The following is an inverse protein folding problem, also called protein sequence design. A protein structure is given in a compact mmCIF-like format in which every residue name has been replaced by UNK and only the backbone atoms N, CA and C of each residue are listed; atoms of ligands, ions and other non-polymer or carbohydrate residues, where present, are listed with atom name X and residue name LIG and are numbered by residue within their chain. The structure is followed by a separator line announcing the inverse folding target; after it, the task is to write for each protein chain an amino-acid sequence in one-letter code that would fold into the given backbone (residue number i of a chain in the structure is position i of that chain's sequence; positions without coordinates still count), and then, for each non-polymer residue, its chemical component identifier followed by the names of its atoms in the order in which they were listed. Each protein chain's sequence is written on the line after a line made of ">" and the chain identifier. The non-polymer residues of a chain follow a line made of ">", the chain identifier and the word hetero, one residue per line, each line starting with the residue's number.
data_IF_728077405925
#
_entry.id   IF_728077405925
#
_cell.length_a   1.000
_cell.length_b   1.000
_cell.length_c   1.000
_cell.angle_alpha   90.00
_cell.angle_beta   90.00
_cell.angle_gamma   90.00
#
_symmetry.space_group_name_H-M   'P 1'
#
loop_
_entity.id
_entity.type
_entity.pdbx_description
1 polymer ?
2 non-polymer ?
3 non-polymer ?
4 non-polymer ?
5 water ?
#
# COMPACT_ATOMS: atom_id res chain seq x y z
N UNK A 4 -18.21 -7.70 15.72
CA UNK A 4 -17.32 -8.89 15.52
C UNK A 4 -15.86 -8.47 15.37
N UNK A 5 -14.94 -9.40 15.66
CA UNK A 5 -13.47 -9.21 15.64
C UNK A 5 -13.02 -8.77 14.24
N UNK A 6 -13.47 -9.47 13.20
CA UNK A 6 -13.09 -9.22 11.78
C UNK A 6 -13.47 -7.79 11.38
N UNK A 7 -14.71 -7.38 11.67
CA UNK A 7 -15.21 -6.00 11.40
C UNK A 7 -14.34 -4.97 12.13
N UNK A 8 -14.09 -5.17 13.42
CA UNK A 8 -13.30 -4.25 14.28
C UNK A 8 -11.88 -4.12 13.71
N UNK A 9 -11.25 -5.24 13.38
CA UNK A 9 -9.87 -5.24 12.82
C UNK A 9 -9.88 -4.55 11.45
N UNK A 10 -10.92 -4.75 10.64
CA UNK A 10 -11.05 -4.08 9.32
C UNK A 10 -11.28 -2.57 9.50
N UNK A 11 -11.97 -2.14 10.56
CA UNK A 11 -12.09 -0.69 10.90
C UNK A 11 -10.69 -0.13 11.15
N UNK A 12 -9.86 -0.82 11.92
CA UNK A 12 -8.46 -0.38 12.19
C UNK A 12 -7.71 -0.29 10.86
N UNK A 13 -7.84 -1.30 9.99
CA UNK A 13 -7.22 -1.32 8.64
C UNK A 13 -7.68 -0.09 7.85
N UNK A 14 -8.98 0.20 7.87
CA UNK A 14 -9.53 1.38 7.14
C UNK A 14 -8.93 2.67 7.70
N UNK A 15 -8.74 2.76 9.02
CA UNK A 15 -8.11 3.93 9.66
C UNK A 15 -6.69 4.12 9.15
N UNK A 16 -5.92 3.04 9.12
CA UNK A 16 -4.52 3.04 8.59
C UNK A 16 -4.55 3.54 7.14
N UNK A 17 -5.44 2.97 6.31
CA UNK A 17 -5.54 3.33 4.87
C UNK A 17 -5.81 4.83 4.73
N UNK A 18 -6.77 5.36 5.49
CA UNK A 18 -7.10 6.81 5.50
C UNK A 18 -5.83 7.61 5.84
N UNK A 19 -5.09 7.19 6.87
CA UNK A 19 -3.84 7.88 7.28
C UNK A 19 -2.82 7.84 6.14
N UNK A 20 -2.63 6.69 5.49
CA UNK A 20 -1.62 6.56 4.39
C UNK A 20 -1.99 7.52 3.25
N UNK A 21 -3.28 7.82 3.06
CA UNK A 21 -3.78 8.70 1.98
C UNK A 21 -3.89 10.16 2.45
N UNK A 22 -3.56 10.45 3.71
CA UNK A 22 -3.77 11.78 4.35
C UNK A 22 -2.63 12.75 3.98
N UNK A 23 -2.87 14.05 4.11
CA UNK A 23 -1.89 15.09 3.72
C UNK A 23 -0.63 14.97 4.59
N UNK A 24 -0.77 14.48 5.83
CA UNK A 24 0.35 14.23 6.78
C UNK A 24 1.51 13.51 6.07
N UNK A 25 1.21 12.53 5.21
CA UNK A 25 2.23 11.61 4.62
C UNK A 25 2.41 11.84 3.11
N UNK A 26 1.76 12.86 2.54
CA UNK A 26 1.67 13.07 1.07
C UNK A 26 3.06 13.23 0.44
N UNK A 27 4.03 13.80 1.16
CA UNK A 27 5.38 14.10 0.62
C UNK A 27 6.08 12.80 0.18
N UNK A 28 5.78 11.67 0.82
CA UNK A 28 6.40 10.36 0.48
C UNK A 28 5.34 9.33 0.04
N UNK A 29 4.04 9.57 0.27
CA UNK A 29 2.99 8.59 -0.08
C UNK A 29 2.58 8.70 -1.56
N UNK A 30 2.80 9.85 -2.20
CA UNK A 30 2.15 10.16 -3.50
C UNK A 30 2.48 9.14 -4.59
N UNK A 31 3.69 8.53 -4.68
CA UNK A 31 3.96 7.55 -5.74
C UNK A 31 3.07 6.29 -5.64
N UNK A 32 2.44 6.07 -4.48
CA UNK A 32 1.66 4.85 -4.16
C UNK A 32 0.15 5.11 -4.25
N UNK A 33 -0.25 6.32 -4.65
CA UNK A 33 -1.68 6.74 -4.67
C UNK A 33 -2.44 6.01 -5.78
N UNK A 34 -1.82 5.80 -6.93
CA UNK A 34 -2.48 5.25 -8.14
C UNK A 34 -1.61 4.16 -8.74
N UNK A 35 -2.17 3.27 -9.58
CA UNK A 35 -1.37 2.26 -10.27
C UNK A 35 -0.20 2.91 -11.01
N UNK A 36 0.97 2.28 -10.95
CA UNK A 36 2.16 2.68 -11.75
C UNK A 36 1.72 2.70 -13.22
N UNK A 37 1.81 3.86 -13.87
CA UNK A 37 1.59 3.98 -15.33
C UNK A 37 2.94 3.73 -16.00
N UNK A 38 3.28 2.46 -16.22
CA UNK A 38 4.61 2.01 -16.70
C UNK A 38 4.95 2.72 -18.02
N UNK A 39 4.02 2.71 -18.98
CA UNK A 39 4.18 3.33 -20.33
C UNK A 39 4.46 4.83 -20.20
N UNK A 40 3.69 5.54 -19.36
CA UNK A 40 3.83 6.99 -19.13
C UNK A 40 5.21 7.32 -18.54
N UNK A 41 5.74 6.46 -17.66
CA UNK A 41 7.02 6.68 -16.93
C UNK A 41 8.21 6.13 -17.73
N UNK A 42 7.95 5.43 -18.84
CA UNK A 42 8.98 4.80 -19.69
C UNK A 42 9.54 3.53 -19.08
N UNK A 43 8.82 2.92 -18.13
CA UNK A 43 9.25 1.70 -17.40
C UNK A 43 8.74 0.48 -18.17
N UNK A 44 9.30 0.22 -19.35
CA UNK A 44 8.74 -0.75 -20.33
C UNK A 44 9.02 -2.19 -19.89
N UNK A 45 9.77 -2.38 -18.80
CA UNK A 45 10.06 -3.72 -18.20
C UNK A 45 9.23 -3.93 -16.93
N UNK A 46 8.43 -2.95 -16.49
CA UNK A 46 7.75 -2.99 -15.17
C UNK A 46 6.87 -4.24 -15.06
N UNK A 47 6.02 -4.52 -16.05
CA UNK A 47 5.02 -5.62 -15.99
C UNK A 47 5.66 -6.97 -16.30
N UNK A 48 6.91 -6.99 -16.76
CA UNK A 48 7.70 -8.24 -16.88
C UNK A 48 8.27 -8.62 -15.51
N UNK A 49 8.55 -7.63 -14.67
CA UNK A 49 9.24 -7.81 -13.36
C UNK A 49 8.19 -7.90 -12.24
N UNK A 50 7.12 -7.09 -12.34
CA UNK A 50 6.03 -7.02 -11.33
C UNK A 50 4.80 -7.75 -11.90
N UNK A 51 4.52 -8.95 -11.39
CA UNK A 51 3.41 -9.82 -11.87
C UNK A 51 2.09 -9.37 -11.25
N UNK A 52 2.12 -8.78 -10.05
CA UNK A 52 0.92 -8.39 -9.27
C UNK A 52 1.05 -6.94 -8.82
N UNK A 53 0.77 -5.96 -9.70
CA UNK A 53 0.81 -4.55 -9.31
C UNK A 53 -0.19 -4.28 -8.18
N UNK A 54 0.15 -3.35 -7.29
CA UNK A 54 -0.76 -2.95 -6.19
C UNK A 54 -0.44 -1.50 -5.81
N UNK A 55 -1.47 -0.77 -5.40
CA UNK A 55 -1.37 0.67 -5.04
C UNK A 55 -2.52 0.99 -4.08
N UNK A 56 -2.48 2.17 -3.46
CA UNK A 56 -3.45 2.52 -2.39
C UNK A 56 -4.85 2.74 -2.96
N UNK A 57 -5.00 3.20 -4.21
CA UNK A 57 -6.35 3.39 -4.82
C UNK A 57 -7.02 2.03 -4.99
N UNK A 58 -6.25 0.99 -5.34
CA UNK A 58 -6.76 -0.39 -5.51
C UNK A 58 -7.13 -0.95 -4.13
N UNK A 59 -6.30 -0.70 -3.11
CA UNK A 59 -6.59 -1.14 -1.71
C UNK A 59 -7.89 -0.46 -1.25
N UNK A 60 -8.04 0.83 -1.56
CA UNK A 60 -9.25 1.62 -1.17
C UNK A 60 -10.49 1.03 -1.85
N UNK A 61 -10.41 0.74 -3.15
CA UNK A 61 -11.56 0.16 -3.90
C UNK A 61 -11.93 -1.19 -3.27
N UNK A 62 -10.94 -2.02 -2.96
CA UNK A 62 -11.17 -3.37 -2.39
C UNK A 62 -11.79 -3.23 -0.99
N UNK A 63 -11.34 -2.26 -0.19
CA UNK A 63 -11.94 -2.00 1.15
C UNK A 63 -13.40 -1.57 0.96
N UNK A 64 -13.66 -0.60 0.07
CA UNK A 64 -15.02 -0.05 -0.19
C UNK A 64 -15.96 -1.16 -0.68
N UNK A 65 -15.44 -2.11 -1.47
CA UNK A 65 -16.21 -3.23 -2.08
C UNK A 65 -16.35 -4.42 -1.11
N UNK A 66 -15.80 -4.30 0.10
CA UNK A 66 -15.78 -5.36 1.15
C UNK A 66 -15.09 -6.61 0.59
N UNK A 67 -14.05 -6.41 -0.23
CA UNK A 67 -13.25 -7.51 -0.83
C UNK A 67 -12.44 -8.19 0.29
N UNK A 68 -11.80 -7.40 1.16
CA UNK A 68 -10.96 -7.92 2.26
C UNK A 68 -11.86 -8.56 3.32
N UNK A 69 -11.61 -9.84 3.62
CA UNK A 69 -12.40 -10.60 4.61
C UNK A 69 -11.76 -10.46 6.00
N UNK A 70 -10.48 -10.09 6.08
CA UNK A 70 -9.76 -9.94 7.37
C UNK A 70 -8.58 -8.98 7.22
N UNK A 71 -7.99 -8.59 8.35
CA UNK A 71 -6.85 -7.64 8.41
C UNK A 71 -5.65 -8.20 7.65
N UNK A 72 -5.41 -9.51 7.76
CA UNK A 72 -4.26 -10.21 7.13
C UNK A 72 -4.31 -10.00 5.60
N UNK A 73 -5.50 -10.10 5.00
CA UNK A 73 -5.66 -9.98 3.53
C UNK A 73 -5.36 -8.54 3.11
N UNK A 74 -5.86 -7.57 3.87
CA UNK A 74 -5.57 -6.12 3.67
C UNK A 74 -4.06 -5.90 3.73
N UNK A 75 -3.42 -6.37 4.80
CA UNK A 75 -1.97 -6.16 5.06
C UNK A 75 -1.16 -6.77 3.91
N UNK A 76 -1.57 -7.92 3.38
CA UNK A 76 -0.85 -8.62 2.29
C UNK A 76 -0.79 -7.70 1.06
N UNK A 77 -1.87 -6.98 0.75
CA UNK A 77 -1.91 -6.05 -0.41
C UNK A 77 -1.01 -4.84 -0.14
N UNK A 78 -1.06 -4.26 1.06
CA UNK A 78 -0.21 -3.09 1.38
C UNK A 78 1.26 -3.52 1.26
N UNK A 79 1.61 -4.69 1.78
CA UNK A 79 3.02 -5.17 1.77
C UNK A 79 3.42 -5.56 0.34
N UNK A 80 2.50 -6.11 -0.46
CA UNK A 80 2.75 -6.42 -1.89
C UNK A 80 3.16 -5.12 -2.60
N UNK A 81 2.44 -4.03 -2.34
CA UNK A 81 2.73 -2.70 -2.93
C UNK A 81 4.17 -2.29 -2.61
N UNK A 82 4.60 -2.40 -1.35
CA UNK A 82 5.98 -2.04 -0.93
C UNK A 82 6.99 -3.00 -1.57
N UNK A 83 6.72 -4.30 -1.53
CA UNK A 83 7.61 -5.35 -2.10
C UNK A 83 7.85 -5.10 -3.59
N UNK A 84 6.80 -4.71 -4.33
CA UNK A 84 6.92 -4.39 -5.78
C UNK A 84 7.94 -3.26 -5.95
N UNK A 85 7.86 -2.23 -5.11
CA UNK A 85 8.78 -1.07 -5.14
C UNK A 85 10.22 -1.54 -4.90
N UNK A 86 10.44 -2.40 -3.90
CA UNK A 86 11.78 -2.91 -3.51
C UNK A 86 12.31 -3.88 -4.57
N UNK A 87 11.42 -4.58 -5.28
CA UNK A 87 11.82 -5.56 -6.33
C UNK A 87 12.26 -4.81 -7.59
N UNK A 88 11.49 -3.81 -8.02
CA UNK A 88 11.68 -3.15 -9.33
C UNK A 88 12.86 -2.17 -9.28
N UNK A 89 12.93 -1.36 -8.22
CA UNK A 89 13.81 -0.17 -8.15
C UNK A 89 15.13 -0.51 -7.47
N UNK A 90 16.27 0.03 -7.95
CA UNK A 90 17.53 -0.06 -7.21
C UNK A 90 17.33 0.53 -5.82
N UNK A 91 17.96 -0.05 -4.77
CA UNK A 91 17.66 0.33 -3.39
C UNK A 91 18.05 1.77 -2.99
N UNK A 92 18.83 2.47 -3.83
CA UNK A 92 19.32 3.85 -3.56
C UNK A 92 18.43 4.89 -4.24
N UNK A 93 17.37 4.48 -4.95
CA UNK A 93 16.46 5.39 -5.68
C UNK A 93 15.51 6.08 -4.70
N UNK A 94 15.11 7.32 -5.01
CA UNK A 94 14.27 8.18 -4.14
C UNK A 94 12.96 7.47 -3.79
N UNK A 95 12.35 6.77 -4.75
CA UNK A 95 11.01 6.14 -4.55
C UNK A 95 11.12 5.04 -3.48
N UNK A 96 12.28 4.39 -3.36
CA UNK A 96 12.51 3.31 -2.35
C UNK A 96 12.58 3.95 -0.96
N UNK A 97 13.28 5.08 -0.81
CA UNK A 97 13.33 5.85 0.45
C UNK A 97 11.91 6.22 0.88
N UNK A 98 11.08 6.63 -0.08
CA UNK A 98 9.67 7.03 0.18
C UNK A 98 8.86 5.80 0.61
N UNK A 99 9.05 4.66 -0.06
CA UNK A 99 8.40 3.38 0.30
C UNK A 99 8.75 3.00 1.75
N UNK A 100 10.03 3.07 2.12
CA UNK A 100 10.51 2.66 3.47
C UNK A 100 9.84 3.54 4.54
N UNK A 101 9.72 4.84 4.28
CA UNK A 101 9.08 5.80 5.23
C UNK A 101 7.59 5.48 5.36
N UNK A 102 6.88 5.25 4.25
CA UNK A 102 5.43 4.94 4.31
C UNK A 102 5.23 3.56 4.95
N UNK A 103 6.12 2.60 4.69
CA UNK A 103 5.98 1.26 5.31
C UNK A 103 6.21 1.37 6.82
N UNK A 104 7.10 2.26 7.27
CA UNK A 104 7.32 2.51 8.72
C UNK A 104 5.99 2.98 9.34
N UNK A 105 5.32 3.94 8.71
CA UNK A 105 3.98 4.43 9.18
C UNK A 105 3.05 3.23 9.27
N UNK A 106 2.96 2.45 8.20
CA UNK A 106 2.04 1.29 8.10
C UNK A 106 2.34 0.28 9.21
N UNK A 107 3.59 -0.18 9.31
CA UNK A 107 3.94 -1.32 10.20
C UNK A 107 3.69 -0.93 11.66
N UNK A 108 4.05 0.28 12.06
CA UNK A 108 3.92 0.71 13.48
C UNK A 108 2.44 0.80 13.85
N UNK A 109 1.59 1.29 12.95
CA UNK A 109 0.14 1.39 13.27
C UNK A 109 -0.55 0.03 13.11
N UNK A 110 -0.15 -0.79 12.13
CA UNK A 110 -0.71 -2.16 11.95
C UNK A 110 -0.47 -2.96 13.24
N UNK A 111 0.68 -2.75 13.89
CA UNK A 111 1.08 -3.45 15.13
C UNK A 111 0.12 -3.12 16.28
N UNK A 112 -0.60 -1.99 16.20
CA UNK A 112 -1.56 -1.52 17.24
C UNK A 112 -2.96 -2.10 16.98
N UNK A 113 -3.07 -3.13 16.14
CA UNK A 113 -4.32 -3.88 15.84
C UNK A 113 -5.00 -4.27 17.15
N UNK A 114 -6.31 -3.99 17.34
CA UNK A 114 -7.04 -4.52 18.49
C UNK A 114 -7.18 -6.04 18.39
N UNK A 115 -6.94 -6.76 19.49
CA UNK A 115 -7.09 -8.24 19.59
C UNK A 115 -7.26 -8.63 21.06
X LIG B 1 -17.04 -3.95 8.19
X LIG B 1 -17.90 -3.34 9.12
X LIG B 1 -15.65 -3.41 8.27
X LIG B 1 -15.59 -2.15 7.61
X LIG B 1 -14.26 -1.77 7.28
X LIG B 1 -14.27 -0.43 6.60
X LIG B 1 -15.23 -0.36 5.56
X LIG C 1 -20.01 2.37 10.05
X LIG C 1 -19.98 1.38 11.06
X LIG C 1 -18.82 2.27 9.15
X LIG C 1 -18.72 3.44 8.34
X LIG C 1 -17.79 3.30 7.27
X LIG C 1 -16.39 3.53 7.77
X LIG C 1 -15.88 2.40 8.45
X LIG D 1 9.33 -1.59 9.22
X LIG D 1 9.00 -0.98 7.99
X LIG D 1 9.37 -0.61 10.33
X LIG D 1 10.30 0.43 10.12
X LIG E 1 -9.98 -12.22 -4.39
X LIG E 1 -11.23 -11.86 -3.85
X LIG E 1 -8.85 -11.43 -3.84
X LIG E 1 -9.07 -10.03 -3.85
X LIG F 1 9.17 3.70 -10.12
X LIG F 1 9.29 6.40 -10.79
X LIG F 1 8.30 5.94 -9.95
X LIG F 1 8.27 8.87 -8.86
X LIG F 1 5.77 3.00 -7.18
X LIG F 1 7.03 3.08 -7.99
X LIG F 1 7.86 2.18 -7.98
X LIG F 1 7.16 4.21 -8.74
X LIG F 1 8.22 4.59 -9.60
X LIG F 1 10.17 4.17 -10.96
X LIG F 1 10.24 5.51 -11.30
X LIG F 1 7.32 6.72 -9.39
X LIG F 1 7.27 8.12 -9.70
X LIG F 1 8.57 8.46 -7.56
X LIG F 1 9.48 9.15 -6.79
X LIG F 1 10.11 10.27 -7.30
X LIG F 1 9.82 10.70 -8.58
X LIG F 1 8.91 10.00 -9.35
X LIG F 1 11.30 6.04 -12.21
X LIG F 1 11.01 6.70 -13.21
X LIG F 1 12.57 5.75 -11.90
X LIG F 1 13.70 6.20 -12.71
X LIG F 1 13.84 7.71 -12.73
X LIG F 1 13.72 8.34 -11.37
X LIG F 1 14.53 8.20 -10.28
X LIG F 1 13.99 8.98 -9.30
X LIG F 1 12.90 9.56 -9.81
X LIG F 1 12.69 9.21 -11.06
#
# INVERSE_FOLDING_TARGET
>A
GSMGKLSEQLKHCNGILKELLSKKHAAYAWPFYKPVDASALGLHDYHDIIKHPMDLSTVKRKMENRDYRDAQEFAADVRLMFSNCYKYNPPDHDVVAMARKLQDVFEFRYAKMPD
>B hetero
1 PEG C1 O1 C2 O2 C3 C4 O4
>C hetero
1 PEG C1 O1 C2 O2 C3 C4 O4
>D hetero
1 EDO C1 O1 C2 O2
>E hetero
1 EDO C1 O1 C2 O2
>F hetero
1 QB5 C10 C15 C17 C22 C01 C05 O06 N07 C09 C12 C14 O18 C19 C23 C25 C27 C29 C31 C33 O34 N35 C37 C40 C43 C44 N46 C48 N50
#
